data_IF_425905123594
#
_entry.id   IF_425905123594
#
_cell.length_a   1.000
_cell.length_b   1.000
_cell.length_c   1.000
_cell.angle_alpha   90.00
_cell.angle_beta   90.00
_cell.angle_gamma   90.00
#
_symmetry.space_group_name_H-M   'P 1'
#
loop_
_entity.id
_entity.type
_entity.pdbx_description
1 polymer ?
#
# COMPACT_ATOMS: atom_id res chain seq x y z
N UNK A 1 19.63 16.67 -16.79
CA UNK A 1 18.35 16.88 -16.02
C UNK A 1 18.36 18.32 -15.34
N UNK A 2 16.86 18.94 -15.47
CA UNK A 2 16.63 20.17 -14.77
C UNK A 2 16.03 19.89 -13.65
N UNK A 3 16.38 20.96 -12.58
CA UNK A 3 16.23 20.60 -11.37
C UNK A 3 14.81 20.56 -11.00
N UNK A 4 13.66 20.49 -11.45
CA UNK A 4 12.19 19.48 -11.54
C UNK A 4 12.34 18.42 -11.74
N UNK A 5 13.11 17.86 -12.34
CA UNK A 5 12.95 16.01 -12.66
C UNK A 5 13.68 15.39 -11.00
N UNK A 6 14.27 16.37 -10.35
CA UNK A 6 14.94 16.20 -8.76
C UNK A 6 13.92 15.69 -7.96
N UNK A 7 13.32 16.86 -7.95
CA UNK A 7 12.07 16.78 -6.88
C UNK A 7 10.72 15.53 -7.03
N UNK A 8 10.81 15.64 -8.09
CA UNK A 8 9.90 14.58 -8.86
C UNK A 8 10.72 12.99 -8.31
N UNK A 9 11.44 12.77 -8.04
CA UNK A 9 12.40 11.50 -8.25
C UNK A 9 12.55 11.19 -6.42
N UNK A 10 12.62 11.57 -5.78
CA UNK A 10 12.24 12.02 -4.11
C UNK A 10 11.07 10.88 -3.66
N UNK A 11 11.57 9.49 -3.68
CA UNK A 11 10.45 8.50 -2.92
C UNK A 11 10.17 8.80 -1.32
N UNK A 12 8.96 9.35 -1.05
CA UNK A 12 9.03 9.67 0.28
C UNK A 12 8.63 8.47 1.31
N UNK A 13 9.31 7.72 1.83
CA UNK A 13 8.66 6.69 2.53
C UNK A 13 8.70 7.24 4.54
N UNK A 14 8.23 8.14 4.46
CA UNK A 14 8.27 8.76 5.97
C UNK A 14 7.50 7.80 7.05
N UNK A 15 8.28 6.85 7.86
CA UNK A 15 7.37 5.92 8.97
C UNK A 15 6.58 6.98 9.49
N UNK A 16 6.70 8.10 9.76
CA UNK A 16 5.69 9.21 10.95
C UNK A 16 4.86 9.77 10.07
N UNK A 17 4.43 9.07 8.68
CA UNK A 17 3.74 10.10 7.99
C UNK A 17 2.09 10.25 8.65
N UNK A 18 1.56 10.83 8.45
CA UNK A 18 0.28 10.82 9.19
C UNK A 18 -0.06 11.10 10.60
N UNK A 19 1.33 11.62 11.16
CA UNK A 19 1.26 12.24 12.33
C UNK A 19 0.54 13.67 12.81
N UNK A 20 0.31 14.58 11.99
CA UNK A 20 -0.93 15.63 11.27
C UNK A 20 -2.04 15.07 10.91
N UNK A 21 -2.57 14.01 10.42
CA UNK A 21 -3.90 13.83 10.17
C UNK A 21 -4.74 13.61 11.17
N UNK A 22 -5.74 14.74 10.86
CA UNK A 22 -6.87 14.94 11.92
C UNK A 22 -7.76 13.45 11.58
N UNK A 23 -7.80 12.87 12.41
CA UNK A 23 -8.98 11.51 12.66
C UNK A 23 -9.88 12.13 13.09
N UNK A 24 -10.70 12.37 12.54
CA UNK A 24 -12.40 12.53 13.22
C UNK A 24 -12.51 11.81 14.43
N UNK A 25 -12.83 12.34 15.52
CA UNK A 25 -13.86 11.54 16.96
C UNK A 25 -14.62 10.18 16.57
N UNK A 26 -13.92 9.09 16.90
CA UNK A 26 -14.82 7.97 16.55
C UNK A 26 -14.88 7.23 15.36
N UNK A 27 -13.58 8.01 14.24
CA UNK A 27 -13.59 7.50 13.12
C UNK A 27 -12.78 6.21 13.37
N UNK A 28 -11.91 6.07 11.46
CA UNK A 28 -10.66 5.11 11.77
C UNK A 28 -9.33 5.66 11.35
N UNK A 29 -8.49 5.58 12.09
CA UNK A 29 -6.93 6.13 12.20
C UNK A 29 -6.87 5.16 10.48
N UNK A 30 -7.15 4.18 10.68
CA UNK A 30 -6.68 2.98 9.38
C UNK A 30 -7.20 3.65 8.20
N UNK A 31 -8.58 4.20 7.95
CA UNK A 31 -8.81 5.22 7.02
C UNK A 31 -8.37 6.06 6.85
N UNK A 32 -8.55 6.87 7.82
CA UNK A 32 -7.98 8.20 7.45
C UNK A 32 -6.56 8.12 6.80
N UNK A 33 -5.50 7.42 7.51
CA UNK A 33 -4.44 7.28 6.78
C UNK A 33 -4.11 6.61 5.61
N UNK A 34 -5.16 5.94 5.18
CA UNK A 34 -5.23 5.14 3.77
C UNK A 34 -5.48 6.60 2.96
N UNK A 35 -6.49 7.18 3.26
CA UNK A 35 -7.19 8.35 2.11
C UNK A 35 -5.44 9.83 2.41
N UNK A 36 -4.79 9.47 3.47
CA UNK A 36 -4.81 10.89 3.26
C UNK A 36 -2.74 10.41 2.70
N UNK A 37 -2.47 9.08 2.60
CA UNK A 37 -1.47 8.73 1.47
C UNK A 37 -2.07 8.55 -0.17
N UNK A 38 -2.92 8.87 -0.06
CA UNK A 38 -3.67 8.35 -1.53
C UNK A 38 -3.61 9.83 -1.73
N UNK A 39 -4.04 11.03 -1.21
CA UNK A 39 -4.37 12.62 -1.40
C UNK A 39 -2.68 12.92 -1.48
N UNK A 40 -1.69 12.30 -0.87
CA UNK A 40 -0.46 13.11 -0.72
C UNK A 40 0.08 12.78 -2.27
N UNK A 41 -0.25 11.61 -2.38
CA UNK A 41 0.40 11.42 -3.79
C UNK A 41 0.12 12.07 -5.35
N UNK A 42 -1.50 12.51 -5.02
CA UNK A 42 -2.15 12.81 -6.10
C UNK A 42 -2.29 14.39 -6.38
N UNK A 43 -2.10 14.84 -5.13
CA UNK A 43 -1.80 16.74 -4.94
C UNK A 43 -0.85 16.94 -4.39
N UNK A 44 -0.20 16.33 -3.36
CA UNK A 44 0.95 16.87 -2.73
C UNK A 44 2.43 16.67 -3.75
N UNK A 45 2.58 15.84 -4.01
CA UNK A 45 3.22 14.73 -4.93
C UNK A 45 2.77 15.22 -6.35
N UNK A 46 3.35 14.48 -7.32
CA UNK A 46 2.73 14.28 -8.77
C UNK A 46 2.39 12.69 -8.78
N UNK A 47 1.41 12.51 -9.65
CA UNK A 47 1.22 10.84 -9.96
C UNK A 47 1.99 11.02 -11.77
N UNK A 48 2.66 10.13 -11.56
CA UNK A 48 4.27 9.87 -12.35
C UNK A 48 3.84 8.78 -13.53
N UNK A 49 2.38 7.79 -13.07
CA UNK A 49 2.68 6.86 -13.65
C UNK A 49 2.12 6.27 -14.94
N UNK A 50 1.04 7.69 -15.08
CA UNK A 50 0.14 7.54 -16.52
C UNK A 50 0.88 8.98 -17.43
N UNK A 51 1.97 9.80 -16.96
CA UNK A 51 2.82 10.63 -17.80
C UNK A 51 3.18 10.06 -19.23
N UNK A 52 2.46 11.01 -20.52
CA UNK A 52 2.68 10.90 -21.56
C UNK A 52 4.43 11.02 -21.64
N UNK A 53 4.51 10.40 -22.75
CA UNK A 53 6.54 10.65 -22.94
C UNK A 53 7.11 11.79 -23.27
N UNK A 54 5.91 12.93 -23.21
CA UNK A 54 6.65 14.32 -23.76
C UNK A 54 6.83 14.98 -22.26
N UNK A 55 6.33 14.14 -20.93
CA UNK A 55 6.46 14.82 -19.76
C UNK A 55 7.72 14.49 -19.05
N UNK A 56 8.27 14.89 -18.27
CA UNK A 56 9.01 14.41 -17.20
C UNK A 56 8.88 13.18 -16.78
N UNK A 57 7.81 13.25 -16.18
CA UNK A 57 7.28 12.06 -14.89
C UNK A 57 7.82 10.59 -15.78
N UNK A 58 7.46 10.67 -16.95
CA UNK A 58 7.94 9.80 -18.38
C UNK A 58 9.18 8.95 -18.42
N UNK A 59 9.75 9.92 -17.65
CA UNK A 59 11.70 9.19 -17.95
C UNK A 59 11.86 8.64 -16.31
N UNK A 60 10.96 8.90 -15.46
CA UNK A 60 11.30 7.87 -14.20
C UNK A 60 10.67 7.19 -14.30
N UNK A 61 11.48 6.00 -13.56
CA UNK A 61 10.57 4.35 -13.18
C UNK A 61 10.42 3.72 -11.81
N UNK A 62 11.19 4.73 -11.17
CA UNK A 62 10.84 3.82 -9.78
C UNK A 62 10.07 4.59 -8.82
N UNK A 63 9.68 6.24 -8.91
CA UNK A 63 8.16 6.85 -8.34
C UNK A 63 6.85 5.89 -9.00
N UNK A 64 6.59 5.58 -10.32
CA UNK A 64 5.88 4.93 -10.87
C UNK A 64 5.47 3.90 -10.07
N UNK A 65 6.63 3.13 -10.34
CA UNK A 65 6.36 1.83 -9.43
C UNK A 65 5.96 1.92 -8.29
N UNK A 66 6.73 2.66 -7.20
CA UNK A 66 6.63 2.73 -5.79
C UNK A 66 4.93 3.16 -5.44
N UNK A 67 4.52 4.46 -6.35
CA UNK A 67 3.11 4.65 -6.77
C UNK A 67 1.98 3.44 -6.57
N UNK A 68 2.46 2.94 -8.04
CA UNK A 68 1.44 1.73 -8.37
C UNK A 68 1.44 0.45 -7.31
N UNK A 69 2.48 0.23 -6.49
CA UNK A 69 2.44 -0.53 -5.58
C UNK A 69 1.74 -0.56 -4.23
N UNK A 70 2.17 1.49 -3.65
CA UNK A 70 1.53 1.98 -2.40
C UNK A 70 -0.36 1.49 -2.77
N UNK A 71 -1.05 2.81 -4.23
CA UNK A 71 -2.14 2.21 -4.51
C UNK A 71 -2.82 1.13 -4.43
N UNK A 72 -1.77 0.12 -4.90
CA UNK A 72 -2.40 -1.68 -5.53
C UNK A 72 -2.82 -2.14 -3.90
N UNK A 73 -1.60 -1.80 -3.08
CA UNK A 73 -2.20 -2.25 -1.84
C UNK A 73 -3.28 -1.56 -0.74
N UNK A 74 -3.63 0.08 -1.24
CA UNK A 74 -4.83 0.58 -0.31
C UNK A 74 -5.58 0.05 -1.02
N UNK A 75 -5.99 -0.35 -2.35
CA UNK A 75 -7.17 -1.07 -3.08
C UNK A 75 -7.64 -2.23 -2.19
N UNK A 76 -6.44 -2.93 -2.37
CA UNK A 76 -6.88 -4.59 -1.36
C UNK A 76 -7.24 -4.22 0.02
N UNK A 77 -6.75 -3.13 0.64
CA UNK A 77 -7.26 -2.55 2.24
C UNK A 77 -8.72 -2.11 1.80
N UNK A 78 -8.90 -1.46 1.42
CA UNK A 78 -10.28 -0.71 1.08
C UNK A 78 -11.66 -2.16 0.79
N UNK A 79 -10.70 -2.54 -0.12
CA UNK A 79 -11.69 -3.63 -0.87
C UNK A 79 -12.18 -4.54 0.62
N UNK A 80 -11.33 -4.81 1.27
CA UNK A 80 -11.05 -6.45 1.83
C UNK A 80 -12.23 -5.40 3.26
N UNK A 81 -11.60 -4.15 3.59
CA UNK A 81 -12.41 -3.48 4.38
C UNK A 81 -13.87 -3.35 3.99
N UNK A 82 -14.22 -2.74 2.80
CA UNK A 82 -15.50 -3.10 2.25
C UNK A 82 -16.53 -4.73 2.63
N UNK A 83 -15.37 -5.60 2.14
CA UNK A 83 -16.58 -7.05 2.56
C UNK A 83 -16.12 -7.12 3.79
N UNK A 84 -15.50 -6.97 4.78
CA UNK A 84 -16.06 -7.23 6.17
C UNK A 84 -17.41 -6.43 6.53
N UNK A 85 -16.84 -5.65 6.78
CA UNK A 85 -18.32 -4.33 6.94
C UNK A 85 -19.69 -4.77 6.32
N UNK A 86 -19.57 -5.13 5.47
CA UNK A 86 -20.98 -6.20 4.56
C UNK A 86 -21.42 -7.21 5.06
N UNK A 87 -20.31 -8.03 6.02
CA UNK A 87 -20.80 -9.20 6.67
C UNK A 87 -21.23 -8.62 7.68
N UNK A 88 -20.86 -8.21 8.56
CA UNK A 88 -21.21 -7.76 9.90
C UNK A 88 -22.50 -7.44 9.82
N UNK A 89 -23.40 -6.59 8.87
CA UNK A 89 -24.48 -6.06 8.24
C UNK A 89 -25.97 -7.04 8.48
N UNK A 90 -25.19 -8.63 8.35
CA UNK A 90 -25.84 -9.02 7.83
C UNK A 90 -26.89 -8.95 6.43
N UNK A 91 -26.37 -8.00 6.13
CA UNK A 91 -27.53 -7.74 4.16
C UNK A 91 -26.53 -7.92 3.12
N UNK A 92 -27.02 -7.62 2.10
CA UNK A 92 -25.85 -8.10 0.82
C UNK A 92 -25.23 -6.78 0.32
N UNK A 93 -25.73 -5.84 1.14
CA UNK A 93 -25.13 -4.04 0.76
C UNK A 93 -24.18 -3.63 1.58
N UNK A 94 -22.90 -3.37 0.45
CA UNK A 94 -21.95 -2.70 1.08
C UNK A 94 -22.17 -1.31 1.12
N UNK A 95 -20.84 -0.84 2.22
CA UNK A 95 -21.17 0.72 2.04
C UNK A 95 -20.72 1.46 0.85
N UNK A 96 -21.84 2.33 0.50
CA UNK A 96 -21.66 3.01 -0.63
C UNK A 96 -20.34 3.56 -1.13
N UNK A 97 -19.54 4.22 0.02
CA UNK A 97 -18.42 5.24 0.50
C UNK A 97 -17.38 4.19 -0.10
N UNK A 98 -17.46 2.98 0.53
CA UNK A 98 -16.27 2.02 0.70
C UNK A 98 -16.17 1.66 -0.69
N UNK A 99 -17.14 1.00 -1.32
CA UNK A 99 -17.81 0.34 -2.77
C UNK A 99 -17.16 1.64 -3.18
N UNK A 100 -17.22 2.52 -3.80
CA UNK A 100 -16.90 3.82 -4.55
C UNK A 100 -15.28 3.93 -4.30
N UNK A 101 -15.04 4.01 -3.38
CA UNK A 101 -13.49 4.16 -3.02
C UNK A 101 -12.87 2.63 -3.13
N UNK A 102 -13.03 1.82 -3.08
CA UNK A 102 -12.49 0.43 -3.83
C UNK A 102 -12.67 0.30 -5.17
N UNK A 103 -13.81 0.90 -5.82
CA UNK A 103 -14.03 0.88 -7.63
C UNK A 103 -12.80 1.87 -8.07
N UNK A 104 -12.36 2.86 -7.35
CA UNK A 104 -11.64 3.82 -7.58
C UNK A 104 -10.18 3.69 -7.41
N UNK A 105 -9.80 3.30 -6.66
CA UNK A 105 -8.36 2.83 -6.44
C UNK A 105 -8.34 1.41 -6.98
N UNK A 106 -8.75 0.82 -7.17
CA UNK A 106 -8.66 -0.78 -8.38
C UNK A 106 -8.50 -0.11 -10.12
N UNK A 107 -9.41 1.25 -10.17
CA UNK A 107 -8.69 1.77 -11.48
C UNK A 107 -7.27 1.99 -11.74
N UNK A 108 -7.36 1.82 -13.15
CA UNK A 108 -5.65 1.29 -13.62
C UNK A 108 -4.84 2.98 -13.60
N UNK A 109 -3.53 2.82 -12.99
CA UNK A 109 -2.91 4.19 -12.82
C UNK A 109 -2.47 4.55 -13.70
N UNK A 110 -2.38 4.10 -14.73
CA UNK A 110 -1.35 4.32 -16.41
C UNK A 110 -2.44 5.03 -17.45
N UNK A 111 -4.07 5.60 -17.15
CA UNK A 111 -4.70 6.15 -17.71
C UNK A 111 -4.43 7.42 -17.39
N UNK A 112 -4.23 8.14 -18.55
CA UNK A 112 -4.20 9.45 -19.33
C UNK A 112 -5.68 10.35 -19.83
N UNK A 113 -5.68 11.06 -19.68
CA UNK A 113 -7.15 12.50 -20.02
C UNK A 113 -7.16 11.91 -21.90
N UNK A 114 -6.07 11.73 -22.67
CA UNK A 114 -6.49 10.88 -23.72
C UNK A 114 -5.63 10.36 -24.70
N UNK A 115 -6.51 9.14 -24.18
CA UNK A 115 -6.01 7.75 -25.00
C UNK A 115 -7.02 7.40 -26.25
N UNK A 116 -5.04 7.93 -27.29
CA UNK A 116 -5.63 7.94 -29.18
C UNK A 116 -6.72 6.86 -29.48
N UNK A 117 -6.18 5.64 -28.78
CA UNK A 117 -6.80 4.53 -29.40
C UNK A 117 -8.28 3.90 -28.87
N UNK A 118 -9.24 4.76 -28.17
CA UNK A 118 -10.01 4.42 -27.31
C UNK A 118 -11.46 5.40 -27.55
N UNK A 119 -11.47 5.45 -26.00
CA UNK A 119 -12.56 6.76 -26.49
C UNK A 119 -12.04 8.37 -26.02
N UNK A 120 -12.12 9.10 -26.78
CA UNK A 120 -11.04 10.39 -27.03
C UNK A 120 -11.06 10.65 -25.68
N UNK A 121 -12.07 11.00 -24.50
CA UNK A 121 -11.90 11.51 -23.21
C UNK A 121 -12.34 10.80 -22.13
N UNK A 122 -11.16 10.03 -21.28
CA UNK A 122 -11.71 9.32 -20.23
C UNK A 122 -11.38 10.02 -19.02
N UNK A 123 -11.71 9.39 -17.84
CA UNK A 123 -11.50 9.62 -16.41
C UNK A 123 -9.92 9.36 -16.15
N UNK A 124 -8.76 10.53 -15.60
CA UNK A 124 -7.47 10.12 -15.92
C UNK A 124 -7.23 9.23 -14.26
N UNK A 125 -6.41 8.84 -14.24
CA UNK A 125 -6.06 7.97 -13.18
C UNK A 125 -6.10 8.90 -11.90
N UNK A 126 -5.41 9.71 -11.53
CA UNK A 126 -5.41 11.14 -10.47
C UNK A 126 -7.22 11.31 -10.56
N UNK A 127 -7.79 11.71 -11.46
CA UNK A 127 -9.07 12.22 -11.19
C UNK A 127 -10.14 11.12 -9.98
N UNK A 128 -9.48 9.66 -10.41
CA UNK A 128 -10.10 8.51 -10.06
C UNK A 128 -9.96 8.24 -8.60
N UNK A 129 -8.40 8.79 -8.39
CA UNK A 129 -7.74 8.50 -6.92
C UNK A 129 -8.39 9.33 -6.03
N UNK A 130 -8.29 11.02 -6.23
CA UNK A 130 -8.44 12.12 -6.03
C UNK A 130 -10.46 11.96 -5.30
N UNK A 131 -10.96 11.53 -5.73
CA UNK A 131 -12.62 11.10 -5.96
C UNK A 131 -12.31 9.96 -4.81
N UNK A 132 -11.76 8.34 -4.40
CA UNK A 132 -11.57 7.91 -3.75
C UNK A 132 -10.77 8.61 -2.16
N UNK A 133 -10.19 9.16 -2.55
CA UNK A 133 -9.86 10.02 -0.91
C UNK A 133 -10.83 10.40 -0.86
N UNK A 134 -11.94 11.32 -1.53
CA UNK A 134 -13.14 11.63 -1.06
C UNK A 134 -14.28 11.32 -0.58
N UNK A 135 -14.41 9.81 -1.19
CA UNK A 135 -15.38 8.74 -0.48
C UNK A 135 -14.39 8.06 0.88
N UNK A 136 -13.41 8.02 0.95
CA UNK A 136 -12.73 7.61 2.13
C UNK A 136 -13.02 8.36 3.37
N UNK A 137 -12.78 9.66 2.81
CA UNK A 137 -13.26 10.59 3.76
C UNK A 137 -14.79 11.05 4.25
N UNK A 138 -15.55 10.68 3.59
CA UNK A 138 -16.92 10.49 3.81
C UNK A 138 -17.22 9.62 4.51
N UNK A 139 -16.73 8.58 4.11
CA UNK A 139 -17.23 7.15 4.95
C UNK A 139 -16.71 7.24 6.46
N UNK A 140 -15.00 7.72 6.80
CA UNK A 140 -14.66 8.27 7.82
C UNK A 140 -15.36 9.11 8.82
N UNK A 141 -16.41 10.41 8.28
CA UNK A 141 -16.71 11.15 8.93
C UNK A 141 -18.40 10.78 9.34
N UNK A 142 -19.09 9.60 8.13
CA UNK A 142 -20.01 9.73 8.62
C UNK A 142 -19.91 8.01 9.87
N UNK A 143 -18.64 8.07 10.14
CA UNK A 143 -18.21 6.44 10.99
C UNK A 143 -18.46 7.57 12.48
N UNK A 144 -17.90 8.81 12.58
CA UNK A 144 -17.77 9.41 13.68
C UNK A 144 -19.12 10.42 13.59
N UNK A 145 -20.44 10.25 12.83
CA UNK A 145 -21.53 10.71 13.53
C UNK A 145 -22.26 9.50 13.57
N UNK A 146 -22.06 8.06 13.61
CA UNK A 146 -22.39 6.77 14.11
C UNK A 146 -23.63 6.29 12.60
N UNK A 147 -23.19 6.61 11.59
CA UNK A 147 -23.96 6.76 10.47
C UNK A 147 -23.44 5.56 9.40
N UNK A 148 -22.15 5.32 9.51
CA UNK A 148 -21.23 4.45 9.66
C UNK A 148 -20.99 2.89 10.47
N UNK A 149 -20.55 1.85 9.96
CA UNK A 149 -19.76 0.55 10.36
C UNK A 149 -18.61 0.43 10.44
N UNK A 150 -17.74 0.20 11.41
CA UNK A 150 -16.39 -0.21 11.65
C UNK A 150 -16.22 -1.19 13.24
N UNK A 151 -15.99 -2.41 12.40
CA UNK A 151 -16.27 -3.18 13.14
C UNK A 151 -15.06 -3.81 13.97
N UNK A 152 -14.46 -3.63 15.42
CA UNK A 152 -13.36 -3.82 15.78
C UNK A 152 -13.43 -4.86 16.52
N UNK A 153 -13.71 -6.34 15.84
CA UNK A 153 -13.66 -7.48 16.12
C UNK A 153 -12.65 -7.92 15.90
N UNK A 154 -12.16 -10.02 16.56
CA UNK A 154 -10.61 -10.49 16.16
C UNK A 154 -11.24 -11.30 14.54
N UNK A 155 -12.48 -12.04 14.14
CA UNK A 155 -12.26 -12.18 12.87
C UNK A 155 -12.17 -11.56 12.24
N UNK A 156 -12.61 -9.84 12.27
CA UNK A 156 -12.49 -8.81 10.86
C UNK A 156 -11.36 -8.45 10.94
N UNK A 157 -10.50 -8.40 12.18
CA UNK A 157 -8.90 -8.37 11.93
C UNK A 157 -8.02 -9.44 11.38
N UNK A 158 -8.31 -10.64 11.96
CA UNK A 158 -7.70 -11.79 11.22
C UNK A 158 -7.90 -11.76 9.40
N UNK A 159 -9.37 -11.76 9.45
CA UNK A 159 -9.55 -11.93 8.11
C UNK A 159 -8.97 -10.39 7.02
N UNK A 160 -8.88 -9.24 7.56
CA UNK A 160 -7.79 -8.12 6.98
C UNK A 160 -6.53 -8.62 6.73
N UNK A 161 -5.90 -8.99 8.30
CA UNK A 161 -4.29 -9.68 7.94
C UNK A 161 -4.29 -10.50 7.15
N UNK A 162 -4.58 -11.84 6.88
CA UNK A 162 -4.95 -13.31 5.70
C UNK A 162 -4.66 -12.17 4.61
N UNK A 163 -5.88 -11.27 3.86
CA UNK A 163 -6.16 -10.73 2.68
C UNK A 163 -4.78 -10.04 2.56
N UNK A 164 -4.03 -9.26 3.36
CA UNK A 164 -2.66 -8.65 3.57
C UNK A 164 -1.19 -9.83 3.24
N UNK A 165 -1.22 -10.31 3.87
CA UNK A 165 0.05 -11.97 3.60
C UNK A 165 -0.69 -12.61 2.42
N UNK A 166 -1.78 -12.99 1.70
CA UNK A 166 -1.85 -13.27 0.77
C UNK A 166 -1.15 -11.96 -0.58
N UNK A 167 -1.37 -10.95 -0.59
CA UNK A 167 -0.69 -10.05 -1.30
C UNK A 167 0.64 -9.89 -1.12
N UNK A 168 0.97 -9.88 -0.19
CA UNK A 168 2.77 -9.80 0.32
C UNK A 168 2.93 -10.86 -0.09
N UNK A 169 2.43 -11.80 -0.01
CA UNK A 169 2.75 -13.58 -0.92
C UNK A 169 2.70 -13.65 -2.61
N UNK A 170 2.06 -12.30 -3.07
CA UNK A 170 2.31 -12.13 -4.74
C UNK A 170 3.14 -11.65 -5.10
N UNK A 171 4.04 -10.68 -4.42
CA UNK A 171 4.64 -9.54 -4.28
C UNK A 171 6.00 -10.29 -4.18
N UNK A 172 6.44 -11.27 -3.06
CA UNK A 172 7.28 -12.26 -2.61
C UNK A 172 7.55 -13.31 -4.03
N UNK A 173 6.46 -13.71 -4.03
CA UNK A 173 6.61 -14.70 -5.71
C UNK A 173 7.54 -14.09 -6.71
N UNK A 174 6.96 -12.82 -7.12
CA UNK A 174 7.90 -12.18 -8.02
C UNK A 174 9.36 -11.39 -7.76
N UNK A 175 9.22 -11.27 -6.72
CA UNK A 175 10.87 -11.30 -6.45
C UNK A 175 11.25 -12.50 -6.12
N UNK A 176 11.13 -13.46 -5.80
CA UNK A 176 11.64 -15.02 -5.94
C UNK A 176 12.11 -15.21 -7.46
N UNK A 177 11.23 -15.24 -8.17
CA UNK A 177 10.69 -15.26 -9.86
C UNK A 177 12.70 -14.63 -10.31
N UNK A 178 12.22 -13.23 -10.16
CA UNK A 178 13.52 -12.14 -10.33
C UNK A 178 14.63 -12.90 -9.76
N UNK A 179 14.81 -12.57 -8.44
CA UNK A 179 16.27 -13.38 -8.11
C UNK A 179 17.11 -14.26 -8.58
N UNK A 180 15.96 -15.74 -8.72
CA UNK A 180 16.47 -16.50 -9.63
C UNK A 180 16.54 -16.77 -10.95
N UNK A 181 15.95 -15.95 -11.73
CA UNK A 181 16.05 -16.06 -13.29
C UNK A 181 16.80 -14.97 -13.85
N UNK A 182 17.77 -14.28 -13.35
CA UNK A 182 18.21 -12.92 -13.93
C UNK A 182 19.33 -12.25 -12.88
N UNK A 183 20.36 -13.52 -12.15
CA UNK A 183 21.75 -12.95 -11.40
C UNK A 183 22.87 -12.37 -11.97
N UNK A 184 22.74 -11.92 -13.24
CA UNK A 184 23.78 -11.96 -14.22
C UNK A 184 24.19 -10.40 -14.40
N UNK A 185 22.97 -9.65 -14.42
CA UNK A 185 23.07 -7.69 -14.73
C UNK A 185 23.07 -6.86 -13.44
N UNK A 186 24.51 -6.20 -13.26
CA UNK A 186 24.79 -5.26 -12.52
C UNK A 186 23.66 -4.09 -12.84
N UNK A 187 22.75 -4.18 -14.31
CA UNK A 187 21.74 -2.92 -14.31
C UNK A 187 20.59 -3.54 -14.81
N UNK A 188 19.74 -4.03 -13.98
CA UNK A 188 18.57 -4.41 -14.18
C UNK A 188 17.76 -3.54 -13.80
N UNK A 189 17.26 -2.37 -15.13
CA UNK A 189 16.29 -1.52 -14.92
C UNK A 189 14.52 -2.73 -14.46
N UNK A 190 14.56 -3.25 -14.71
CA UNK A 190 13.31 -4.28 -14.38
C UNK A 190 13.00 -4.81 -13.12
N UNK A 191 14.42 -4.96 -12.48
CA UNK A 191 14.67 -4.75 -10.99
C UNK A 191 14.08 -4.09 -10.05
N UNK A 192 14.72 -2.99 -10.61
CA UNK A 192 14.08 -1.49 -9.73
C UNK A 192 12.76 -1.45 -10.11
N UNK A 193 11.90 -1.65 -10.45
CA UNK A 193 10.63 -1.90 -10.93
C UNK A 193 10.23 -2.49 -9.72
N UNK A 194 9.96 -3.81 -9.87
CA UNK A 194 9.75 -4.48 -8.63
C UNK A 194 9.97 -4.29 -7.25
N UNK A 195 11.64 -3.48 -7.33
CA UNK A 195 11.58 -3.57 -5.95
C UNK A 195 10.80 -2.55 -5.39
N UNK A 196 10.77 -1.17 -6.10
CA UNK A 196 10.11 0.07 -5.70
C UNK A 196 8.34 -0.29 -5.63
N UNK A 197 7.87 -1.14 -6.50
CA UNK A 197 6.66 -1.34 -6.34
C UNK A 197 6.18 -2.04 -4.94
N UNK A 198 7.32 -3.23 -4.89
CA UNK A 198 7.60 -3.68 -3.15
C UNK A 198 7.39 -3.06 -2.20
N UNK A 199 8.54 -1.91 -2.50
CA UNK A 199 8.26 -0.98 -1.17
C UNK A 199 7.51 0.11 -1.04
N UNK A 200 6.60 0.58 -2.10
CA UNK A 200 5.46 0.89 -2.09
C UNK A 200 4.25 0.34 -1.44
N UNK A 201 4.10 -1.10 -1.47
CA UNK A 201 3.17 -1.84 -1.43
C UNK A 201 3.27 -2.27 0.48
N UNK A 202 5.11 -1.82 1.07
CA UNK A 202 5.02 -2.33 2.34
C UNK A 202 5.27 -1.31 3.09
N UNK A 203 5.20 0.09 2.36
CA UNK A 203 4.71 0.81 3.21
C UNK A 203 3.11 1.63 3.24
N UNK A 204 2.51 0.87 2.30
CA UNK A 204 1.35 1.10 2.35
C UNK A 204 0.69 0.64 3.54
N UNK A 205 0.89 -0.88 3.39
CA UNK A 205 0.55 -1.51 4.24
C UNK A 205 0.90 -1.08 5.99
N UNK A 206 2.35 -1.05 6.33
CA UNK A 206 3.01 -0.45 7.17
C UNK A 206 2.12 0.66 7.96
N UNK A 207 1.61 1.87 7.06
CA UNK A 207 1.01 3.09 7.43
C UNK A 207 -0.42 2.44 7.89
N UNK A 208 -1.20 1.55 6.80
CA UNK A 208 -2.58 1.62 7.24
C UNK A 208 -2.91 0.56 8.20
N UNK A 209 -1.78 -0.45 8.32
CA UNK A 209 -1.63 -1.07 9.76
C UNK A 209 -1.33 -0.82 10.96
N UNK A 210 -0.91 0.39 10.86
CA UNK A 210 -0.17 1.38 12.05
C UNK A 210 -1.49 2.09 12.64
N UNK A 211 -2.52 2.29 12.02
CA UNK A 211 -3.96 3.20 12.07
C UNK A 211 -4.92 2.03 12.69
N UNK A 212 -4.58 0.89 12.19
CA UNK A 212 -5.35 -0.27 12.61
C UNK A 212 -5.34 -0.77 13.87
N UNK A 213 -3.93 -0.63 14.46
CA UNK A 213 -3.38 -0.93 15.63
C UNK A 213 -3.96 0.25 16.23
N UNK A 214 -4.35 1.05 15.63
CA UNK A 214 -4.77 2.12 16.64
C UNK A 214 -6.38 1.39 17.18
N UNK A 215 -6.97 1.33 16.12
CA UNK A 215 -8.47 1.46 15.85
C UNK A 215 -8.95 0.00 16.52
N UNK A 216 -7.93 -0.99 16.44
CA UNK A 216 -7.84 -2.65 17.09
C UNK A 216 -7.25 -2.95 18.71
N UNK A 217 -7.10 -1.72 19.22
CA UNK A 217 -6.13 -1.71 19.89
C UNK A 217 -6.51 -2.53 21.15
N UNK A 218 -7.88 -2.55 21.67
CA UNK A 218 -8.51 -3.04 22.70
C UNK A 218 -8.50 -5.26 22.14
N UNK A 219 -8.74 -4.87 21.02
CA UNK A 219 -8.81 -6.45 20.34
C UNK A 219 -7.15 -6.73 20.39
N UNK A 220 -6.09 -6.62 20.05
CA UNK A 220 -4.95 -6.57 20.15
C UNK A 220 -4.61 -6.87 21.85
N UNK A 221 -5.07 -6.12 22.41
CA UNK A 221 -4.79 -6.45 24.08
C UNK A 221 -5.64 -7.57 24.54
N UNK A 222 -7.04 -7.75 24.09
CA UNK A 222 -7.51 -9.02 24.61
C UNK A 222 -7.01 -10.00 23.80
N UNK A 223 -6.73 -10.54 22.96
CA UNK A 223 -6.31 -11.28 22.49
C UNK A 223 -4.73 -11.83 22.69
N UNK A 224 -4.05 -10.72 23.14
CA UNK A 224 -2.24 -10.97 24.09
C UNK A 224 -1.40 -10.95 22.60
N UNK A 225 -1.92 -10.58 21.86
CA UNK A 225 -0.98 -10.62 20.27
C UNK A 225 0.07 -9.28 20.49
N UNK A 226 -0.13 -8.39 21.09
CA UNK A 226 0.56 -7.16 21.21
C UNK A 226 2.04 -6.99 20.74
N UNK A 227 3.11 -8.63 21.11
CA UNK A 227 4.16 -8.31 20.89
C UNK A 227 4.64 -8.66 19.73
N UNK A 228 3.40 -9.58 19.19
CA UNK A 228 4.00 -10.09 17.77
C UNK A 228 2.85 -9.25 17.15
N UNK A 229 2.33 -8.09 16.95
CA UNK A 229 2.38 -7.25 16.32
C UNK A 229 3.04 -6.34 16.32
N UNK A 230 3.52 -5.72 17.46
CA UNK A 230 4.80 -4.76 17.15
C UNK A 230 6.02 -5.42 16.58
N UNK A 231 6.19 -6.64 16.34
CA UNK A 231 7.22 -7.34 15.36
C UNK A 231 6.72 -7.39 14.09
N UNK A 232 5.83 -7.23 13.43
CA UNK A 232 5.11 -7.45 12.67
C UNK A 232 5.45 -5.59 11.52
N UNK A 233 4.88 -4.94 12.66
CA UNK A 233 5.25 -3.47 12.45
C UNK A 233 6.23 -3.16 11.90
N UNK A 234 7.21 -3.63 13.10
CA UNK A 234 8.86 -3.56 12.70
C UNK A 234 9.53 -3.92 11.61
N UNK A 235 9.17 -4.89 10.74
CA UNK A 235 9.39 -5.73 9.65
C UNK A 235 8.84 -5.17 8.47
N UNK A 236 7.69 -4.56 8.67
CA UNK A 236 7.04 -3.95 7.93
C UNK A 236 7.73 -2.24 7.70
N UNK A 237 8.24 -2.15 8.62
CA UNK A 237 9.23 -0.64 8.82
C UNK A 237 10.14 -0.54 8.08
N UNK A 238 10.89 -1.80 8.33
CA UNK A 238 12.58 -1.99 7.72
C UNK A 238 12.53 -2.51 6.36
N UNK A 239 10.89 -3.13 5.96
CA UNK A 239 10.98 -3.07 4.11
C UNK A 239 10.59 -1.78 3.44
N UNK A 240 9.80 -1.01 4.03
CA UNK A 240 9.38 0.24 3.59
C UNK A 240 10.32 1.27 3.19
N UNK A 241 11.53 1.52 4.51
CA UNK A 241 12.32 2.31 4.80
C UNK A 241 13.80 2.50 4.04
N UNK A 242 13.57 1.04 3.33
CA UNK A 242 14.99 0.02 2.57
C UNK A 242 15.00 1.22 1.14
N UNK A 243 16.16 1.72 1.47
CA UNK A 243 16.59 3.19 0.06
C UNK A 243 17.98 3.19 -0.14
N UNK A 244 18.18 1.63 -0.92
CA UNK A 244 19.65 1.64 -1.97
C UNK A 244 19.76 2.95 -2.49
N UNK A 245 21.09 3.33 -2.84
CA UNK A 245 21.43 4.33 -4.02
C UNK A 245 21.05 3.61 -5.69
N UNK A 246 21.74 2.38 -5.78
CA UNK A 246 21.22 2.16 -7.04
C UNK A 246 20.66 0.43 -6.09
N UNK A 247 19.22 -0.02 -7.06
CA UNK A 247 18.85 -1.24 -7.12
C UNK A 247 20.14 -2.26 -7.38
N UNK A 248 20.66 -3.72 -6.81
CA UNK A 248 21.41 -4.62 -7.17
C UNK A 248 20.75 -5.71 -6.96
N UNK A 249 21.37 -6.85 -7.79
CA UNK A 249 20.70 -7.91 -8.18
C UNK A 249 21.92 -9.13 -8.08
N UNK A 250 22.53 -8.97 -7.13
CA UNK A 250 23.69 -9.91 -7.11
C UNK A 250 23.69 -11.26 -6.60
N UNK A 251 24.44 -12.37 -7.39
CA UNK A 251 24.67 -13.07 -6.35
C UNK A 251 24.45 -13.03 -5.34
N UNK A 252 23.84 -14.24 -4.60
CA UNK A 252 24.00 -14.27 -3.00
C UNK A 252 24.93 -14.62 -2.56
N UNK A 253 26.01 -15.15 -2.95
CA UNK A 253 27.69 -15.16 -2.52
C UNK A 253 28.36 -14.41 -2.57
N UNK A 254 27.91 -12.93 -3.21
CA UNK A 254 29.14 -11.83 -3.72
C UNK A 254 29.66 -11.65 -2.83
N UNK A 255 30.99 -11.13 -2.31
CA UNK A 255 31.73 -10.50 -1.32
C UNK A 255 31.73 -9.03 -2.17
N UNK A 256 30.93 -8.68 -2.89
CA UNK A 256 31.37 -7.35 -3.07
C UNK A 256 30.48 -6.15 -3.61
N UNK A 257 29.13 -6.97 -4.15
CA UNK A 257 28.06 -5.98 -4.36
C UNK A 257 26.59 -6.89 -3.42
N UNK A 258 25.78 -5.79 -2.82
CA UNK A 258 24.60 -6.24 -2.73
C UNK A 258 23.67 -7.03 -2.91
N UNK A 259 22.56 -7.97 -2.42
CA UNK A 259 21.47 -8.16 -2.53
C UNK A 259 20.59 -7.45 -2.40
N UNK A 260 20.13 -5.87 -2.78
CA UNK A 260 18.91 -5.24 -2.26
C UNK A 260 17.60 -6.60 -2.63
N UNK A 261 17.01 -6.79 -3.87
CA UNK A 261 16.22 -7.70 -3.62
C UNK A 261 16.22 -8.69 -2.54
N UNK A 262 17.01 -9.54 -2.42
CA UNK A 262 17.13 -11.06 -1.15
C UNK A 262 16.68 -9.90 -0.03
N UNK A 263 17.24 -8.97 0.37
CA UNK A 263 17.23 -8.44 1.26
C UNK A 263 16.18 -7.65 1.68
N UNK A 264 15.03 -7.57 0.35
CA UNK A 264 13.75 -7.11 0.64
C UNK A 264 12.74 -8.19 0.54
N UNK A 265 13.15 -9.16 0.29
CA UNK A 265 12.80 -10.60 -0.20
C UNK A 265 12.68 -11.08 1.41
N UNK A 266 13.76 -11.22 1.86
CA UNK A 266 13.75 -11.54 3.54
C UNK A 266 12.57 -10.68 4.25
N UNK A 267 12.95 -9.30 4.15
CA UNK A 267 11.87 -8.96 4.94
C UNK A 267 10.41 -9.28 4.71
N UNK A 268 10.20 -9.06 3.40
CA UNK A 268 8.57 -9.33 3.03
C UNK A 268 8.44 -10.85 3.62
N UNK A 269 8.84 -11.67 3.61
CA UNK A 269 8.51 -13.11 3.78
C UNK A 269 8.64 -12.73 5.33
N UNK A 270 9.27 -12.36 6.11
CA UNK A 270 9.67 -12.44 7.36
C UNK A 270 8.07 -11.49 7.67
N UNK A 271 7.40 -10.70 7.70
CA UNK A 271 6.31 -10.00 7.64
C UNK A 271 5.07 -11.21 7.46
N UNK A 272 5.35 -11.39 6.20
CA UNK A 272 4.28 -12.47 5.96
C UNK A 272 3.86 -13.76 6.85
N UNK A 273 5.11 -14.05 7.44
CA UNK A 273 5.32 -15.21 8.39
C UNK A 273 4.75 -14.99 9.73
N UNK A 274 4.97 -13.67 9.77
CA UNK A 274 4.58 -13.09 11.51
C UNK A 274 2.76 -12.35 11.04
N UNK A 275 2.08 -12.12 10.30
CA UNK A 275 0.74 -11.93 9.42
C UNK A 275 0.30 -13.27 10.01
N UNK A 276 0.76 -14.43 9.11
CA UNK A 276 0.11 -15.73 9.57
C UNK A 276 0.51 -16.25 11.13
N UNK A 277 1.30 -15.80 11.66
CA UNK A 277 1.26 -16.11 13.32
C UNK A 277 0.12 -15.71 13.81
N UNK A 278 0.51 -14.33 13.68
CA UNK A 278 -1.01 -13.35 14.31
C UNK A 278 -2.41 -13.83 13.88
N UNK A 279 -2.66 -14.74 12.38
CA UNK A 279 -4.41 -14.82 12.24
C UNK A 279 -4.01 -16.17 12.61
N UNK A 280 -3.35 -16.81 12.61
CA UNK A 280 -3.35 -17.97 13.45
C UNK A 280 -4.05 -18.15 15.02
N UNK A 281 -3.05 -16.93 16.27
CA UNK A 281 -3.67 -16.74 16.91
C UNK A 281 -4.91 -16.10 17.43
N UNK A 282 -5.61 -15.41 16.47
CA UNK A 282 -6.52 -14.53 16.55
C UNK A 282 -7.83 -15.69 16.24
N UNK A 283 -7.93 -16.31 15.63
CA UNK A 283 -8.37 -17.57 15.14
C UNK A 283 -9.35 -18.50 16.55
N UNK A 284 -8.16 -18.43 17.39
CA UNK A 284 -8.33 -18.90 18.39
C UNK A 284 -9.60 -18.07 19.81
#
# INVERSE_FOLDING_TARGET
>A
MTFSAWWIEEIEADPDFGASIEVPQDGSHAVALAAGLVDREVNLHYWTANDPAFLPGSLLDNMPSFQAGMVSALARFTVELRDQMARVRGSSQSDPDLEAAGGRLSYPGNVWIFEWSRTPVQPSSESQYRRAVEDLQRYNQRLSQGQATFERRADNLQALLDRIAADLGGSSAALTRKIEGDATYLLDFTADNDFYNTKGRLYAYYTVLRGLGLDMEATIAERGVRNLWDELMRSLREGAVLQPWVVMNAPLDSLTNPNHLAAQGFLLLRARTQLRELTSVLER
#
